data_IF_789955589804
#
_entry.id   IF_789955589804
#
_cell.length_a   1.000
_cell.length_b   1.000
_cell.length_c   1.000
_cell.angle_alpha   90.00
_cell.angle_beta   90.00
_cell.angle_gamma   90.00
#
_symmetry.space_group_name_H-M   'P 1'
#
loop_
_entity.id
_entity.type
_entity.pdbx_description
1 polymer ?
#
# COMPACT_ATOMS: atom_id res chain seq x y z
N UNK A 1 -19.30 68.68 34.65
CA UNK A 1 -19.10 68.20 36.36
C UNK A 1 -20.20 66.54 35.83
N UNK A 2 -19.58 65.78 36.49
CA UNK A 2 -18.53 65.57 37.57
C UNK A 2 -18.20 63.85 36.89
N UNK A 3 -16.78 63.95 36.49
CA UNK A 3 -15.57 62.83 37.16
C UNK A 3 -16.02 62.10 38.08
N UNK A 4 -14.99 60.33 37.37
CA UNK A 4 -14.49 59.57 38.06
C UNK A 4 -15.28 58.70 38.48
N UNK A 5 -15.11 57.12 38.51
CA UNK A 5 -14.99 56.16 39.21
C UNK A 5 -14.21 54.90 38.14
N UNK A 6 -13.40 54.27 37.71
CA UNK A 6 -12.06 53.68 38.35
C UNK A 6 -12.32 52.47 38.70
N UNK A 7 -11.51 51.43 37.91
CA UNK A 7 -10.99 50.28 37.96
C UNK A 7 -11.77 49.33 38.61
N UNK A 8 -10.94 48.21 38.37
CA UNK A 8 -11.32 46.57 38.36
C UNK A 8 -11.88 46.07 37.34
N UNK A 9 -11.26 44.61 36.87
CA UNK A 9 -10.49 43.78 37.23
C UNK A 9 -9.96 42.75 36.06
N UNK A 10 -8.64 43.06 35.84
CA UNK A 10 -7.58 42.24 34.53
C UNK A 10 -8.44 40.80 34.74
N UNK A 11 -8.85 39.67 34.07
CA UNK A 11 -8.61 38.42 34.11
C UNK A 11 -8.40 37.90 32.79
N UNK A 12 -6.59 38.03 32.78
CA UNK A 12 -6.21 36.71 31.90
C UNK A 12 -6.95 35.32 31.12
N UNK A 13 -7.26 35.65 29.97
CA UNK A 13 -7.47 33.90 29.21
C UNK A 13 -6.94 34.39 27.69
N UNK A 14 -5.61 33.11 28.61
CA UNK A 14 -4.43 32.82 27.29
C UNK A 14 -5.02 32.36 26.44
N UNK A 15 -5.36 32.75 25.04
CA UNK A 15 -5.68 31.67 23.84
C UNK A 15 -4.28 30.87 23.71
N UNK A 16 -4.77 29.78 23.91
CA UNK A 16 -3.56 28.51 24.03
C UNK A 16 -3.92 28.45 22.56
N UNK A 17 -2.80 29.46 21.53
CA UNK A 17 -2.44 28.62 20.02
C UNK A 17 -1.78 27.45 20.34
N UNK A 18 -2.73 26.26 20.35
CA UNK A 18 -2.78 24.97 19.59
C UNK A 18 -2.38 25.01 18.29
N UNK A 19 -0.87 25.06 18.67
CA UNK A 19 -0.46 24.37 17.03
C UNK A 19 -0.49 23.26 17.32
N UNK A 20 -1.51 22.77 16.78
CA UNK A 20 -1.57 21.24 16.39
C UNK A 20 -0.40 20.93 15.30
N UNK A 21 0.25 20.01 16.03
CA UNK A 21 1.50 19.45 15.26
C UNK A 21 0.63 18.62 14.49
N UNK A 22 0.79 19.12 13.24
CA UNK A 22 0.37 18.21 11.96
C UNK A 22 1.52 17.18 11.69
N UNK A 23 1.46 16.22 11.99
CA UNK A 23 2.26 15.17 11.56
C UNK A 23 2.51 15.02 10.25
N UNK A 24 3.23 15.68 9.77
CA UNK A 24 3.17 15.79 8.14
C UNK A 24 3.43 14.95 7.56
N UNK A 25 2.74 13.56 7.68
CA UNK A 25 2.86 12.07 7.11
C UNK A 25 3.54 12.44 6.22
N UNK A 26 5.06 12.12 6.03
CA UNK A 26 5.56 11.99 4.87
C UNK A 26 4.95 11.29 3.81
N UNK A 27 4.88 11.83 2.25
CA UNK A 27 4.16 10.88 1.32
C UNK A 27 4.67 9.46 1.21
N UNK A 28 3.87 8.06 1.21
CA UNK A 28 4.44 7.14 1.07
C UNK A 28 5.24 6.84 -0.31
N UNK A 29 6.67 6.52 -0.23
CA UNK A 29 7.58 6.33 -1.04
C UNK A 29 7.92 5.17 -1.30
N UNK A 30 7.61 4.73 -2.75
CA UNK A 30 7.57 3.44 -2.90
C UNK A 30 8.83 3.24 -3.18
N UNK A 31 9.89 2.15 -3.54
CA UNK A 31 11.12 1.89 -3.51
C UNK A 31 12.06 0.71 -3.02
N UNK A 32 13.00 0.68 -3.39
CA UNK A 32 13.67 -0.01 -2.84
C UNK A 32 13.41 -0.45 -0.97
N UNK A 33 13.49 -2.14 -0.90
CA UNK A 33 13.04 -2.50 0.54
C UNK A 33 12.25 -3.57 0.92
N UNK A 34 12.02 -4.11 1.78
CA UNK A 34 11.19 -4.80 2.38
C UNK A 34 9.59 -4.28 2.69
N UNK A 35 8.45 -4.72 2.38
CA UNK A 35 7.25 -4.83 2.08
C UNK A 35 6.02 -5.99 2.80
N UNK A 36 4.68 -5.47 3.46
CA UNK A 36 4.44 -6.24 3.97
C UNK A 36 2.50 -6.46 2.77
N UNK A 37 2.26 -7.35 2.83
CA UNK A 37 1.51 -7.39 1.72
C UNK A 37 0.14 -8.11 2.13
N UNK A 38 -1.19 -7.89 1.83
CA UNK A 38 -2.27 -9.00 2.47
C UNK A 38 -3.10 -8.97 1.04
N UNK A 39 -3.26 -10.32 0.77
CA UNK A 39 -4.34 -10.35 -0.74
C UNK A 39 -5.90 -10.67 -0.06
N UNK A 40 -6.90 -10.63 -0.19
CA UNK A 40 -8.20 -10.73 0.01
C UNK A 40 -8.56 -11.07 -1.11
N UNK A 41 -9.90 -12.03 -1.23
CA UNK A 41 -10.75 -12.11 -2.09
C UNK A 41 -11.59 -10.89 -2.86
N UNK A 42 -12.68 -10.73 -3.77
CA UNK A 42 -13.41 -10.00 -3.91
C UNK A 42 -14.45 -9.36 -2.90
N UNK A 43 -14.73 -10.04 -1.78
CA UNK A 43 -15.64 -10.15 -0.64
C UNK A 43 -15.21 -9.53 0.51
N UNK A 44 -13.25 -9.27 0.32
CA UNK A 44 -12.66 -8.46 1.30
C UNK A 44 -12.18 -9.77 2.46
N UNK A 45 -12.62 -11.19 2.19
CA UNK A 45 -11.95 -12.35 2.99
C UNK A 45 -10.49 -12.33 2.92
N UNK A 46 -9.46 -12.54 3.81
CA UNK A 46 -8.34 -12.66 3.81
C UNK A 46 -7.94 -14.12 3.44
N UNK A 47 -7.13 -13.81 2.01
CA UNK A 47 -6.48 -15.08 1.25
C UNK A 47 -5.07 -15.96 1.40
N UNK A 48 -4.38 -14.67 1.69
CA UNK A 48 -3.21 -14.96 2.05
C UNK A 48 -2.23 -13.22 2.69
N UNK A 49 -1.10 -13.74 3.13
CA UNK A 49 -0.24 -12.33 3.67
C UNK A 49 1.65 -13.09 3.18
N UNK A 50 2.08 -12.21 3.09
CA UNK A 50 3.44 -12.21 2.59
C UNK A 50 4.57 -10.99 3.23
N UNK A 51 5.84 -11.61 2.09
CA UNK A 51 6.49 -10.23 2.09
C UNK A 51 7.26 -10.18 0.82
N UNK A 52 7.59 -8.87 0.49
CA UNK A 52 7.37 -8.77 -0.49
C UNK A 52 8.96 -7.53 -0.63
N UNK A 53 10.04 -8.05 -1.02
CA UNK A 53 11.79 -7.47 -1.08
C UNK A 53 11.73 -7.08 -2.30
N UNK A 54 12.25 -5.51 -2.64
CA UNK A 54 12.51 -4.80 -3.85
C UNK A 54 13.96 -4.67 -4.08
N UNK A 55 14.69 -5.28 -4.86
CA UNK A 55 15.83 -5.41 -4.86
C UNK A 55 16.44 -3.97 -5.73
N UNK A 56 15.91 -4.42 -7.22
CA UNK A 56 15.97 -3.39 -7.78
C UNK A 56 15.52 -1.99 -8.15
N UNK A 57 15.77 -0.97 -8.47
CA UNK A 57 14.59 0.22 -8.97
C UNK A 57 15.25 1.11 -9.18
N UNK A 58 14.82 1.04 -10.68
CA UNK A 58 15.83 1.96 -12.05
C UNK A 58 14.71 2.85 -13.07
N UNK A 59 14.93 3.75 -13.09
CA UNK A 59 14.12 4.30 -14.39
C UNK A 59 12.44 3.78 -14.13
N UNK A 60 11.83 4.01 -12.88
CA UNK A 60 10.71 3.49 -12.54
C UNK A 60 10.03 2.04 -12.59
N UNK A 61 11.53 1.23 -13.01
CA UNK A 61 11.43 -0.29 -13.10
C UNK A 61 11.83 -0.71 -11.90
N UNK A 62 11.42 -2.01 -11.33
CA UNK A 62 11.82 -2.59 -9.67
C UNK A 62 11.45 -3.94 -10.69
N UNK A 63 12.40 -4.81 -9.55
CA UNK A 63 12.04 -6.32 -9.75
C UNK A 63 12.98 -6.65 -8.06
N UNK A 64 12.42 -7.83 -7.84
CA UNK A 64 12.83 -8.29 -6.63
C UNK A 64 11.89 -9.91 -6.45
N UNK A 65 11.67 -10.20 -5.11
CA UNK A 65 11.65 -10.95 -4.72
C UNK A 65 10.42 -11.26 -3.61
N UNK A 66 9.31 -12.15 -3.63
CA UNK A 66 8.02 -12.23 -2.35
C UNK A 66 8.21 -13.78 -1.91
N UNK A 67 7.57 -13.61 -1.07
CA UNK A 67 7.26 -14.53 0.00
C UNK A 67 6.09 -14.59 0.67
N UNK A 68 4.96 -16.20 0.78
CA UNK A 68 4.31 -16.04 1.55
C UNK A 68 4.55 -16.55 2.98
N UNK A 69 4.12 -15.81 4.31
CA UNK A 69 4.48 -16.13 5.73
C UNK A 69 2.53 -16.88 6.33
N UNK A 70 1.64 -16.23 5.64
CA UNK A 70 0.52 -17.59 5.78
C UNK A 70 -0.48 -17.69 4.76
N UNK A 71 -1.12 -18.88 4.61
CA UNK A 71 -2.15 -18.86 3.51
C UNK A 71 -2.95 -19.06 4.89
N UNK A 72 -4.15 -18.38 4.26
CA UNK A 72 -5.73 -18.58 5.20
C UNK A 72 -6.76 -19.26 4.46
N UNK A 73 -6.97 -19.64 3.06
CA UNK A 73 -7.61 -20.42 2.21
C UNK A 73 -6.85 -21.17 1.80
N UNK A 74 -7.37 -22.76 2.05
CA UNK A 74 -6.73 -24.04 1.75
C UNK A 74 -7.20 -24.80 -0.07
N UNK A 75 -7.61 -23.69 -0.51
CA UNK A 75 -8.12 -23.47 -1.61
C UNK A 75 -6.86 -22.76 -2.63
N UNK A 76 -6.33 -21.84 -2.04
CA UNK A 76 -5.02 -21.10 -2.81
C UNK A 76 -3.96 -21.87 -2.49
N UNK A 77 -3.57 -23.43 -1.79
CA UNK A 77 -2.20 -24.27 -1.63
C UNK A 77 -1.33 -24.42 -2.52
N UNK A 78 -2.17 -24.29 -4.35
CA UNK A 78 -1.68 -24.25 -5.43
C UNK A 78 -1.04 -23.07 -6.14
N UNK A 79 -1.24 -21.66 -5.45
CA UNK A 79 -0.56 -20.68 -5.07
C UNK A 79 0.61 -20.51 -3.88
N UNK A 80 0.25 -21.38 -3.21
CA UNK A 80 1.13 -20.93 -1.54
C UNK A 80 2.47 -21.56 -2.03
N UNK A 81 3.03 -22.53 -3.25
CA UNK A 81 4.53 -22.80 -3.55
C UNK A 81 4.78 -21.77 -4.24
N UNK A 82 4.33 -20.25 -4.43
CA UNK A 82 5.03 -19.53 -5.59
C UNK A 82 6.06 -18.28 -4.62
N UNK A 83 6.79 -19.26 -3.59
CA UNK A 83 7.87 -18.13 -3.41
C UNK A 83 8.33 -17.91 -4.75
N UNK A 84 8.60 -16.05 -4.80
CA UNK A 84 9.35 -16.30 -6.14
C UNK A 84 10.14 -14.71 -6.92
N UNK A 85 10.63 -14.68 -7.65
CA UNK A 85 10.83 -13.10 -8.43
C UNK A 85 9.76 -12.57 -9.25
N UNK A 86 9.58 -11.44 -8.59
CA UNK A 86 8.92 -10.59 -9.44
C UNK A 86 9.23 -9.57 -10.10
N UNK A 87 8.65 -8.52 -11.02
CA UNK A 87 9.33 -7.29 -11.72
C UNK A 87 7.90 -6.40 -12.07
N UNK A 88 8.21 -4.98 -12.38
CA UNK A 88 7.18 -4.52 -11.92
C UNK A 88 7.29 -3.19 -12.86
N UNK A 89 6.31 -2.44 -12.85
CA UNK A 89 6.70 -0.80 -13.37
C UNK A 89 6.06 0.40 -12.48
N UNK A 90 6.63 1.81 -12.29
CA UNK A 90 5.63 2.89 -11.65
C UNK A 90 5.70 3.53 -12.91
N UNK A 91 4.04 3.99 -13.06
CA UNK A 91 3.83 5.42 -13.57
C UNK A 91 3.63 6.35 -12.74
N UNK A 92 4.59 7.20 -12.29
CA UNK A 92 4.65 8.51 -11.66
C UNK A 92 3.56 9.76 -12.17
N UNK A 93 3.08 9.54 -13.10
CA UNK A 93 2.07 10.46 -13.44
C UNK A 93 0.80 10.57 -12.80
N UNK A 94 0.63 8.91 -13.17
CA UNK A 94 -0.35 8.03 -12.57
C UNK A 94 -0.61 7.71 -10.91
N UNK A 95 0.16 7.59 -10.50
CA UNK A 95 0.60 7.02 -9.38
C UNK A 95 0.21 5.78 -9.44
N UNK A 96 0.43 4.69 -10.33
CA UNK A 96 0.14 3.64 -10.75
C UNK A 96 1.31 2.44 -10.38
N UNK A 97 1.11 1.75 -9.75
CA UNK A 97 2.30 0.48 -9.46
C UNK A 97 1.61 -1.07 -10.40
N UNK A 98 2.65 -1.55 -11.44
CA UNK A 98 1.64 -2.65 -12.16
C UNK A 98 3.43 -3.86 -11.19
N UNK A 99 2.44 -5.10 -10.52
CA UNK A 99 3.33 -6.22 -10.41
C UNK A 99 3.31 -7.11 -11.33
N UNK A 100 4.11 -7.89 -12.07
CA UNK A 100 4.15 -9.21 -12.41
C UNK A 100 4.57 -10.23 -11.38
N UNK A 101 3.87 -10.87 -10.89
CA UNK A 101 4.64 -11.88 -10.19
C UNK A 101 5.54 -13.46 -10.75
N UNK A 102 4.88 -13.57 -11.92
CA UNK A 102 6.30 -14.38 -12.39
C UNK A 102 6.45 -14.01 -13.96
N UNK A 103 7.61 -12.80 -13.70
CA UNK A 103 7.87 -12.42 -14.87
C UNK A 103 8.20 -13.60 -16.54
N UNK A 104 8.40 -14.50 -16.15
CA UNK A 104 9.19 -15.79 -16.93
C UNK A 104 7.66 -16.44 -17.81
N UNK A 105 6.18 -16.33 -17.27
CA UNK A 105 5.31 -16.75 -17.42
C UNK A 105 4.03 -16.08 -17.56
N UNK A 106 3.33 -16.18 -18.78
CA UNK A 106 2.54 -15.20 -19.15
C UNK A 106 0.93 -15.92 -18.80
N UNK A 107 1.35 -17.19 -18.61
CA UNK A 107 -0.31 -17.88 -18.38
C UNK A 107 0.03 -18.12 -17.66
N UNK A 108 -0.99 -19.15 -16.54
CA UNK A 108 -1.43 -19.16 -15.10
C UNK A 108 -0.63 -18.14 -14.17
N UNK A 109 -0.62 -16.61 -14.23
CA UNK A 109 0.22 -15.74 -13.69
C UNK A 109 -0.83 -14.91 -12.62
N UNK A 110 -0.42 -14.38 -11.30
CA UNK A 110 -1.14 -13.16 -10.74
C UNK A 110 -0.27 -11.77 -11.32
N UNK A 111 -0.93 -10.69 -11.59
CA UNK A 111 -0.27 -9.55 -11.78
C UNK A 111 -1.59 -9.06 -10.57
N UNK A 112 -0.86 -7.78 -9.91
CA UNK A 112 -1.32 -6.61 -9.36
C UNK A 112 -1.02 -5.53 -9.84
N UNK A 113 -2.41 -4.59 -9.68
CA UNK A 113 -2.52 -3.39 -10.33
C UNK A 113 -2.77 -2.46 -8.98
N UNK A 114 -2.29 -1.84 -8.74
CA UNK A 114 -1.90 -1.35 -7.13
C UNK A 114 -2.36 0.92 -7.78
N UNK A 115 -2.15 1.22 -6.86
CA UNK A 115 -2.35 2.85 -6.87
C UNK A 115 -1.60 3.52 -5.01
N UNK A 116 -0.90 4.00 -5.09
CA UNK A 116 -0.01 4.82 -4.26
C UNK A 116 -1.11 5.90 -3.89
N UNK A 117 -1.31 5.19 -2.17
CA UNK A 117 -2.10 6.21 -1.14
C UNK A 117 -2.14 6.10 -0.14
N UNK A 118 -1.81 7.57 0.46
CA UNK A 118 -1.35 7.95 1.84
C UNK A 118 -0.01 7.47 2.42
N UNK A 119 0.07 6.08 2.94
CA UNK A 119 1.03 5.31 3.22
C UNK A 119 0.79 3.78 3.10
N UNK A 120 0.43 3.90 1.82
CA UNK A 120 0.15 2.70 1.50
C UNK A 120 0.12 2.18 0.00
N UNK A 121 0.32 0.79 -1.00
CA UNK A 121 -0.09 0.61 -1.79
C UNK A 121 -1.38 -0.12 -2.08
N UNK A 122 -2.57 -0.09 -2.60
CA UNK A 122 -3.36 -0.87 -2.70
C UNK A 122 -4.54 -0.93 -3.78
N UNK A 123 -5.05 -1.81 -4.30
CA UNK A 123 -5.56 -2.35 -5.46
C UNK A 123 -5.94 -3.16 -5.75
N UNK A 124 -6.02 -3.95 -7.18
CA UNK A 124 -6.51 -4.94 -7.74
C UNK A 124 -5.31 -6.33 -7.56
N UNK A 125 -5.67 -7.64 -7.45
CA UNK A 125 -4.69 -8.43 -8.50
C UNK A 125 -6.01 -9.59 -8.95
N UNK A 126 -5.21 -9.70 -10.06
CA UNK A 126 -6.04 -10.60 -11.31
C UNK A 126 -4.89 -11.81 -11.37
N UNK A 127 -5.58 -13.28 -11.13
CA UNK A 127 -5.28 -14.54 -11.96
C UNK A 127 -5.44 -14.60 -13.38
N UNK A 128 -4.33 -14.86 -14.18
CA UNK A 128 -4.07 -14.41 -15.82
C UNK A 128 -4.26 -16.21 -16.18
N UNK A 129 -5.22 -17.02 -16.89
CA UNK A 129 -5.34 -17.77 -17.56
C UNK A 129 -5.05 -17.44 -19.07
N UNK A 130 -4.93 -18.52 -19.74
CA UNK A 130 -4.87 -18.89 -21.21
C UNK A 130 -6.77 -18.34 -21.59
N UNK A 131 -7.78 -18.44 -20.97
CA UNK A 131 -8.96 -18.53 -21.69
C UNK A 131 -9.50 -16.45 -20.58
N UNK A 132 -8.32 -16.03 -20.51
CA UNK A 132 -9.06 -14.60 -19.93
C UNK A 132 -8.55 -14.55 -17.99
N UNK A 133 -9.51 -13.99 -17.69
CA UNK A 133 -9.28 -13.68 -15.65
C UNK A 133 -10.27 -14.74 -15.93
N UNK A 134 -9.43 -15.45 -14.78
CA UNK A 134 -10.31 -16.83 -13.69
C UNK A 134 -10.45 -16.47 -12.20
N UNK A 135 -9.68 -15.75 -11.96
CA UNK A 135 -10.15 -15.03 -10.10
C UNK A 135 -9.21 -13.76 -10.02
N UNK A 136 -9.89 -12.81 -8.98
CA UNK A 136 -9.21 -11.93 -8.75
C UNK A 136 -10.07 -10.99 -7.04
N UNK A 137 -9.18 -10.38 -6.49
CA UNK A 137 -9.51 -9.72 -5.43
C UNK A 137 -8.83 -8.28 -5.34
N UNK A 138 -8.55 -8.05 -3.97
CA UNK A 138 -8.07 -6.78 -3.19
C UNK A 138 -6.49 -6.92 -2.66
N UNK A 139 -5.67 -6.24 -3.25
CA UNK A 139 -4.27 -6.52 -2.12
C UNK A 139 -3.83 -4.96 -1.87
N UNK A 140 -3.57 -5.30 -0.62
CA UNK A 140 -2.39 -4.30 0.37
C UNK A 140 -1.22 -4.55 0.58
N UNK A 141 -0.47 -3.22 0.38
CA UNK A 141 1.16 -3.50 0.76
C UNK A 141 1.69 -2.33 1.18
N UNK A 142 2.02 -2.51 2.67
CA UNK A 142 2.39 -1.44 3.27
C UNK A 142 4.01 -1.39 3.76
N UNK A 143 4.69 -0.78 3.65
CA UNK A 143 6.80 -0.70 4.19
C UNK A 143 5.98 -1.38 5.83
#
# INVERSE_FOLDING_TARGET
MNKHFILFLAICGLIIAGCSSGNISTPFKFGKGKYKFTMTDSSGTELLRGTLNVISYENDKFSGTYEFTKISDKSFEGFSSMNGEFSGDLNQKDKRVFINTNPRIADSNVFWNLKIKNNKLSGGWNYSVFRGRSQGGLISITK
#
